data_IF_549645230659
#
_entry.id   IF_549645230659
#
_cell.length_a   1.000
_cell.length_b   1.000
_cell.length_c   1.000
_cell.angle_alpha   90.00
_cell.angle_beta   90.00
_cell.angle_gamma   90.00
#
_symmetry.space_group_name_H-M   'P 1'
#
loop_
_entity.id
_entity.type
_entity.pdbx_description
1 polymer ?
#
# COMPACT_ATOMS: atom_id res chain seq x y z
N UNK A 1 -7.05 -25.02 -1.09
CA UNK A 1 -7.26 -23.82 -1.55
C UNK A 1 -5.64 -23.55 -2.69
N UNK A 2 -5.97 -22.67 -3.63
CA UNK A 2 -4.41 -22.04 -4.74
C UNK A 2 -4.04 -21.20 -3.85
N UNK A 3 -2.60 -21.08 -3.44
CA UNK A 3 -2.25 -19.98 -3.07
C UNK A 3 -2.50 -18.70 -3.38
N UNK A 4 -2.80 -17.60 -2.93
CA UNK A 4 -3.27 -16.57 -4.19
C UNK A 4 -1.46 -16.37 -3.96
N UNK A 5 -1.11 -15.61 -4.96
CA UNK A 5 0.12 -14.81 -5.79
C UNK A 5 0.04 -13.45 -5.92
N UNK A 6 0.54 -12.37 -5.28
CA UNK A 6 0.80 -11.01 -5.23
C UNK A 6 2.01 -10.66 -5.79
N UNK A 7 2.19 -10.01 -7.19
CA UNK A 7 3.43 -9.60 -7.70
C UNK A 7 2.85 -8.19 -7.51
N UNK A 8 4.17 -7.24 -6.31
CA UNK A 8 4.00 -5.71 -5.74
C UNK A 8 4.25 -4.94 -6.78
N UNK A 9 4.82 -5.56 -8.46
CA UNK A 9 5.43 -4.64 -8.52
C UNK A 9 4.56 -4.58 -10.16
N UNK A 10 3.66 -5.48 -10.03
CA UNK A 10 2.38 -5.30 -11.15
C UNK A 10 1.68 -5.07 -10.69
N UNK A 11 1.08 -5.08 -9.57
CA UNK A 11 0.09 -4.44 -8.46
C UNK A 11 0.16 -2.18 -8.66
N UNK A 12 1.60 -1.73 -8.23
CA UNK A 12 2.35 -0.69 -8.35
C UNK A 12 2.21 -0.51 -10.05
N UNK A 13 2.49 -1.02 -10.85
CA UNK A 13 1.97 -0.73 -12.32
C UNK A 13 0.55 -0.17 -12.62
N UNK A 14 -0.20 -1.41 -12.51
CA UNK A 14 -1.51 -1.69 -12.86
C UNK A 14 -2.66 -1.44 -11.83
N UNK A 15 -2.18 -1.32 -10.85
CA UNK A 15 -3.43 -1.38 -9.61
C UNK A 15 -3.86 -3.05 -9.39
N UNK A 16 -3.57 -3.78 -10.27
CA UNK A 16 -4.59 -5.42 -9.60
C UNK A 16 -3.41 -6.42 -8.81
N UNK A 17 -4.69 -6.36 -7.80
CA UNK A 17 -4.11 -7.38 -6.57
C UNK A 17 -5.02 -8.89 -6.67
N UNK A 18 -4.90 -9.34 -7.49
CA UNK A 18 -5.29 -10.47 -7.60
C UNK A 18 -7.18 -9.85 -8.84
N UNK A 19 -7.95 -10.75 -7.71
CA UNK A 19 -9.39 -10.09 -8.10
C UNK A 19 -10.05 -9.21 -7.04
N UNK A 20 -9.26 -8.41 -6.43
CA UNK A 20 -9.64 -7.22 -5.76
C UNK A 20 -9.63 -5.95 -6.40
N UNK A 21 -10.67 -5.00 -6.38
CA UNK A 21 -11.17 -4.12 -6.74
C UNK A 21 -11.61 -2.98 -5.71
N UNK A 22 -11.10 -1.99 -5.59
CA UNK A 22 -12.54 -0.70 -5.15
C UNK A 22 -13.70 -1.19 -5.55
N UNK A 23 -15.38 -0.73 -4.40
CA UNK A 23 -16.21 -0.89 -4.82
C UNK A 23 -16.77 -1.92 -4.61
N UNK A 24 -15.54 -3.42 -4.28
CA UNK A 24 -15.88 -4.50 -3.62
C UNK A 24 -16.94 -4.80 -2.42
N UNK A 25 -17.99 -5.66 -2.44
CA UNK A 25 -18.23 -6.01 -1.33
C UNK A 25 -18.01 -6.69 0.11
N UNK A 26 -17.78 -6.60 0.88
CA UNK A 26 -17.40 -7.52 2.20
C UNK A 26 -17.43 -9.35 1.55
N UNK A 27 -18.85 -9.50 1.33
CA UNK A 27 -19.15 -10.42 1.00
C UNK A 27 -18.44 -11.13 -0.15
N UNK A 28 -18.36 -10.17 -1.44
CA UNK A 28 -17.69 -10.90 -2.40
C UNK A 28 -16.36 -11.35 -2.40
N UNK A 29 -15.74 -10.08 -1.75
CA UNK A 29 -14.63 -10.45 -0.92
C UNK A 29 -14.14 -11.53 -0.17
N UNK A 30 -14.94 -12.03 0.54
CA UNK A 30 -14.95 -13.40 1.37
C UNK A 30 -15.46 -14.68 0.43
N UNK A 31 -16.18 -14.43 -0.65
CA UNK A 31 -16.15 -15.28 -1.47
C UNK A 31 -15.37 -15.96 -2.28
N UNK A 32 -14.08 -15.11 -2.75
CA UNK A 32 -13.52 -15.23 -3.90
C UNK A 32 -12.13 -14.74 -3.04
N UNK A 33 -11.40 -14.67 -2.28
CA UNK A 33 -10.02 -13.89 -1.55
C UNK A 33 -10.12 -14.77 -0.59
N UNK A 34 -8.67 -14.86 0.17
CA UNK A 34 -8.55 -15.56 1.35
C UNK A 34 -9.22 -14.94 2.83
N UNK A 35 -9.79 -15.85 3.35
CA UNK A 35 -10.26 -14.97 4.51
C UNK A 35 -9.02 -14.11 5.33
N UNK A 36 -9.23 -12.77 5.92
CA UNK A 36 -8.49 -11.98 6.91
C UNK A 36 -7.89 -12.42 7.52
N UNK A 37 -6.46 -12.12 7.68
CA UNK A 37 -5.93 -12.67 9.44
C UNK A 37 -6.36 -11.83 10.51
N UNK A 38 -6.88 -10.78 10.52
CA UNK A 38 -7.59 -10.09 11.58
C UNK A 38 -8.63 -9.15 11.20
N UNK A 39 -9.67 -9.25 11.97
CA UNK A 39 -11.01 -8.26 11.50
C UNK A 39 -11.11 -7.58 12.42
N UNK A 40 -10.99 -5.68 12.03
CA UNK A 40 -11.35 -4.95 13.45
C UNK A 40 -12.36 -4.14 13.02
N UNK A 41 -14.04 -4.84 13.12
CA UNK A 41 -15.12 -4.51 12.46
C UNK A 41 -16.04 -3.94 13.69
N UNK A 42 -15.59 -2.08 14.30
CA UNK A 42 -16.22 -1.34 15.03
C UNK A 42 -17.46 -0.71 14.90
N UNK A 43 -18.58 -1.50 15.12
CA UNK A 43 -19.76 -1.14 14.88
C UNK A 43 -20.23 0.53 15.08
N UNK A 44 -19.52 1.07 16.49
CA UNK A 44 -19.52 2.77 17.36
C UNK A 44 -18.08 3.73 16.12
N UNK A 45 -17.41 2.89 15.41
CA UNK A 45 -16.82 3.52 14.88
C UNK A 45 -16.67 3.45 13.25
N UNK A 46 -15.97 4.60 12.22
CA UNK A 46 -16.48 4.05 11.02
C UNK A 46 -14.85 3.06 10.57
N UNK A 47 -14.39 2.68 11.67
CA UNK A 47 -13.16 1.97 11.18
C UNK A 47 -13.69 0.43 11.34
N UNK A 48 -13.75 -0.28 10.08
CA UNK A 48 -13.91 -1.37 9.21
C UNK A 48 -12.98 -1.61 8.33
N UNK A 49 -11.75 -2.61 9.13
CA UNK A 49 -10.94 -2.82 8.46
C UNK A 49 -10.31 -4.05 8.41
N UNK A 50 -10.02 -4.95 7.62
CA UNK A 50 -9.89 -6.00 7.50
C UNK A 50 -8.04 -6.16 7.21
N UNK A 51 -7.20 -7.35 7.85
CA UNK A 51 -5.62 -7.30 7.48
C UNK A 51 -5.26 -8.83 6.71
N UNK A 52 -4.70 -7.97 6.08
CA UNK A 52 -3.66 -9.74 5.60
C UNK A 52 -2.16 -9.20 5.77
N UNK A 53 -1.91 -9.69 6.46
CA UNK A 53 -0.53 -9.24 7.30
C UNK A 53 -0.74 -8.00 7.65
N UNK A 54 0.17 -7.02 7.11
CA UNK A 54 0.57 -5.58 6.95
C UNK A 54 -0.40 -4.77 6.31
N UNK A 55 -1.00 -5.79 5.21
CA UNK A 55 -2.11 -4.91 4.10
C UNK A 55 -3.47 -4.97 4.68
N UNK A 56 -3.57 -3.30 4.64
CA UNK A 56 -5.20 -3.15 5.56
C UNK A 56 -6.19 -2.95 3.95
N UNK A 57 -7.43 -3.58 4.63
CA UNK A 57 -8.47 -3.39 3.88
C UNK A 57 -9.33 -2.11 4.13
N UNK A 58 -9.70 -0.73 3.58
CA UNK A 58 -10.71 -0.36 4.42
C UNK A 58 -11.72 -0.30 3.47
N UNK A 59 -13.34 -0.67 4.76
CA UNK A 59 -14.53 -0.37 4.28
C UNK A 59 -15.29 0.50 4.85
N UNK A 60 -16.03 0.89 4.29
CA UNK A 60 -17.34 2.27 4.25
C UNK A 60 -18.48 1.59 3.60
N UNK A 61 -19.66 1.12 4.44
CA UNK A 61 -20.96 1.00 3.96
C UNK A 61 -20.91 -0.41 2.82
N UNK A 62 -19.49 -1.27 3.88
CA UNK A 62 -19.79 -2.57 3.31
C UNK A 62 -18.74 -2.42 2.00
N UNK A 63 -18.51 -1.55 1.34
CA UNK A 63 -17.43 -1.49 0.03
C UNK A 63 -16.16 -1.36 0.22
N UNK A 64 -15.33 -1.93 -0.41
CA UNK A 64 -13.62 -1.72 -0.33
C UNK A 64 -13.36 -0.28 -0.76
N UNK A 65 -13.18 0.41 0.04
CA UNK A 65 -12.81 1.95 -0.70
C UNK A 65 -11.32 2.53 -0.78
N UNK A 66 -9.91 1.70 -0.22
CA UNK A 66 -8.87 1.92 -0.20
C UNK A 66 -8.49 0.48 0.78
N UNK A 67 -7.46 0.54 -0.35
CA UNK A 67 -6.00 -0.34 0.44
C UNK A 67 -5.22 0.30 1.16
N UNK A 68 -4.61 -0.04 2.45
CA UNK A 68 -3.28 0.55 2.96
C UNK A 68 -2.40 -0.30 3.14
N UNK A 69 -1.28 -0.01 3.78
CA UNK A 69 -0.16 -0.12 4.40
C UNK A 69 1.42 0.37 4.79
N UNK A 70 1.37 0.47 6.21
CA UNK A 70 2.74 1.59 6.74
C UNK A 70 3.56 0.54 7.54
N UNK A 71 4.47 1.46 7.84
CA UNK A 71 5.59 1.19 8.76
C UNK A 71 6.40 0.51 7.80
N UNK A 72 6.64 1.13 6.97
CA UNK A 72 7.58 0.13 5.89
C UNK A 72 9.14 0.49 6.51
N UNK A 73 9.43 1.14 7.41
CA UNK A 73 10.90 1.91 8.72
C UNK A 73 11.14 0.98 9.13
N UNK A 74 9.93 -0.25 9.71
CA UNK A 74 10.57 -1.14 10.60
C UNK A 74 10.20 -2.47 9.82
N UNK A 75 9.96 -2.84 9.37
CA UNK A 75 9.10 -4.33 8.63
C UNK A 75 8.84 -4.21 7.00
N UNK A 76 8.91 -5.27 6.90
CA UNK A 76 8.89 -5.43 5.22
C UNK A 76 7.58 -5.48 4.94
N UNK A 77 7.10 -5.46 3.93
CA UNK A 77 5.47 -5.51 3.47
C UNK A 77 5.30 -7.53 3.84
N UNK A 78 4.03 -7.59 4.07
CA UNK A 78 3.47 -9.04 4.14
C UNK A 78 2.35 -9.05 4.18
N UNK A 79 1.79 -9.74 3.45
CA UNK A 79 0.04 -10.40 3.37
C UNK A 79 -0.09 -11.47 4.07
N UNK A 80 0.20 -11.89 4.73
CA UNK A 80 -0.24 -13.27 6.36
C UNK A 80 0.71 -14.08 5.78
N UNK A 81 -0.38 -15.03 6.27
CA UNK A 81 -0.43 -16.73 5.99
C UNK A 81 -0.81 -17.53 4.42
N UNK A 82 -1.49 -16.53 3.80
CA UNK A 82 -2.28 -17.42 3.65
C UNK A 82 -2.56 -16.80 1.62
N UNK A 83 -1.47 -15.57 1.48
CA UNK A 83 -0.64 -15.01 0.08
C UNK A 83 0.72 -15.18 0.50
N UNK A 84 0.83 -15.60 -0.88
CA UNK A 84 2.55 -15.25 -0.90
C UNK A 84 2.54 -14.07 -1.90
N UNK A 85 3.84 -13.31 -1.69
CA UNK A 85 3.88 -12.28 -2.04
C UNK A 85 5.25 -11.65 -2.74
N UNK A 86 5.68 -11.10 -4.06
CA UNK A 86 6.64 -10.60 -4.48
C UNK A 86 7.14 -9.29 -4.10
N UNK A 87 8.08 -8.85 -3.19
CA UNK A 87 7.84 -7.37 -2.49
C UNK A 87 8.45 -6.41 -3.63
N UNK A 88 9.38 -6.77 -4.28
CA UNK A 88 9.77 -5.37 -5.20
C UNK A 88 10.63 -5.21 -4.25
N UNK A 89 10.16 -3.48 -4.48
CA UNK A 89 10.97 -2.24 -3.24
C UNK A 89 11.14 -2.91 -1.84
N UNK A 90 10.23 -3.41 -1.49
CA UNK A 90 9.57 -3.40 -0.39
C UNK A 90 9.92 -4.86 0.55
N UNK A 91 10.55 -5.59 0.09
CA UNK A 91 12.17 -6.61 0.62
C UNK A 91 12.77 -5.98 1.06
N UNK A 92 13.34 -4.71 0.72
CA UNK A 92 14.30 -3.88 1.51
C UNK A 92 13.81 -2.50 2.40
N UNK A 93 13.70 -2.56 3.35
CA UNK A 93 12.55 -1.27 4.18
C UNK A 93 14.14 -0.24 4.16
N UNK A 94 15.30 -0.46 4.76
CA UNK A 94 16.10 0.71 4.48
C UNK A 94 16.65 1.27 3.32
N UNK A 95 16.31 0.79 2.17
CA UNK A 95 16.61 1.42 1.04
C UNK A 95 15.53 1.78 0.53
N UNK A 96 14.28 2.50 0.99
CA UNK A 96 12.87 2.85 0.68
C UNK A 96 12.57 4.90 0.62
N UNK A 97 14.31 4.80 0.82
CA UNK A 97 14.35 6.30 1.03
C UNK A 97 13.61 7.03 -0.89
N UNK A 98 13.45 8.24 -0.69
CA UNK A 98 12.84 8.70 -1.76
C UNK A 98 13.55 8.77 -3.13
N UNK A 99 15.15 8.67 -3.35
CA UNK A 99 15.27 8.72 -4.41
C UNK A 99 15.67 7.66 -5.08
N UNK A 100 15.65 6.50 -3.97
CA UNK A 100 15.99 5.16 -4.48
C UNK A 100 14.72 4.81 -5.38
N UNK A 101 13.58 5.18 -4.53
CA UNK A 101 11.91 5.07 -4.85
C UNK A 101 11.79 5.24 -6.58
N UNK A 102 12.47 6.75 -6.54
CA UNK A 102 12.20 7.12 -7.73
C UNK A 102 12.69 6.36 -8.60
N UNK A 103 13.83 5.98 -8.18
CA UNK A 103 14.95 5.28 -9.53
C UNK A 103 14.43 3.95 -9.99
N UNK A 104 13.66 2.91 -8.67
CA UNK A 104 12.73 2.19 -9.58
C UNK A 104 11.66 2.53 -9.91
N UNK A 105 10.72 3.15 -9.79
CA UNK A 105 9.98 3.69 -10.65
C UNK A 105 10.12 3.72 -12.12
N UNK A 106 11.28 4.80 -11.80
CA UNK A 106 11.63 5.14 -13.60
C UNK A 106 12.54 3.86 -14.48
N UNK A 107 13.32 3.21 -13.56
CA UNK A 107 13.59 2.10 -14.41
C UNK A 107 12.76 1.10 -14.54
N UNK A 108 11.35 1.19 -14.42
CA UNK A 108 10.15 0.38 -14.76
C UNK A 108 9.25 1.22 -15.43
N UNK A 109 10.00 2.32 -16.34
CA UNK A 109 9.24 3.33 -16.63
C UNK A 109 7.36 3.68 -16.03
N UNK A 110 7.71 3.74 -14.97
CA UNK A 110 6.43 3.75 -13.89
C UNK A 110 5.82 5.53 -13.79
N UNK A 111 5.50 6.15 -14.69
CA UNK A 111 4.96 7.16 -14.17
C UNK A 111 4.35 7.73 -13.34
N UNK A 112 4.66 9.12 -12.43
CA UNK A 112 3.68 9.48 -10.77
C UNK A 112 3.93 11.24 -11.20
N UNK A 113 3.04 11.44 -10.52
CA UNK A 113 3.24 12.61 -10.35
C UNK A 113 3.33 12.99 -8.97
N UNK A 114 4.14 14.26 -8.84
CA UNK A 114 5.04 14.33 -7.36
C UNK A 114 4.19 16.07 -6.72
N UNK A 115 3.82 15.96 -5.55
CA UNK A 115 3.33 16.71 -4.62
C UNK A 115 4.44 16.64 -3.74
N UNK A 116 4.78 18.06 -2.97
CA UNK A 116 5.33 18.06 -1.44
C UNK A 116 4.86 18.99 -1.17
N UNK A 117 4.29 18.81 0.60
CA UNK A 117 4.23 19.68 1.26
C UNK A 117 4.97 19.93 2.45
N UNK A 118 4.39 20.32 3.30
CA UNK A 118 5.25 20.92 4.52
C UNK A 118 6.62 20.00 5.66
N UNK A 119 5.18 18.66 5.41
CA UNK A 119 5.24 17.86 6.17
C UNK A 119 5.53 16.23 5.71
N UNK A 120 5.19 16.21 4.13
CA UNK A 120 5.15 14.88 3.31
C UNK A 120 5.29 15.17 1.64
N UNK A 121 5.89 13.67 1.19
CA UNK A 121 5.84 13.73 -0.14
C UNK A 121 5.18 12.60 -0.50
N UNK A 122 4.15 13.14 -1.67
CA UNK A 122 3.24 11.92 -2.32
C UNK A 122 3.84 11.46 -3.91
N UNK A 123 4.11 10.51 -4.06
CA UNK A 123 3.71 9.83 -5.47
C UNK A 123 2.67 9.17 -5.66
N UNK A 124 1.92 10.02 -6.61
CA UNK A 124 0.69 9.69 -6.93
C UNK A 124 1.29 9.04 -8.58
N UNK A 125 0.67 7.13 -8.48
CA UNK A 125 0.98 7.16 -10.03
C UNK A 125 -0.29 6.64 -10.41
N UNK A 126 0.11 5.88 -11.97
CA UNK A 126 -1.19 6.16 -12.92
C UNK A 126 -2.22 4.62 -12.71
N UNK A 127 -1.66 3.66 -11.33
CA UNK A 127 -2.57 2.97 -10.83
C UNK A 127 -3.47 2.96 -10.15
N UNK A 128 -3.41 4.25 -9.63
CA UNK A 128 -4.17 4.93 -8.71
C UNK A 128 -3.54 4.44 -7.05
N UNK A 129 -2.39 3.74 -7.15
CA UNK A 129 -0.78 3.35 -5.62
C UNK A 129 -0.80 5.03 -5.73
N UNK A 130 -0.93 5.56 -4.93
CA UNK A 130 -0.02 6.37 -3.64
C UNK A 130 1.21 6.21 -2.62
N UNK A 131 2.20 6.80 -2.95
CA UNK A 131 3.51 6.31 -1.90
C UNK A 131 3.50 8.03 -1.56
N UNK A 132 3.68 7.32 -0.02
CA UNK A 132 3.74 8.32 0.99
C UNK A 132 5.01 8.59 1.92
N UNK A 133 5.78 9.70 1.57
CA UNK A 133 7.13 9.79 2.25
C UNK A 133 7.46 11.07 3.26
N UNK A 134 7.79 10.44 4.44
CA UNK A 134 7.97 11.16 5.53
C UNK A 134 9.37 11.67 5.81
N UNK A 135 9.55 12.95 6.59
CA UNK A 135 10.84 13.07 7.27
C UNK A 135 10.76 12.23 8.86
N UNK A 136 10.99 11.10 9.24
CA UNK A 136 11.14 10.58 10.41
C UNK A 136 11.71 11.19 11.63
N UNK A 137 12.50 12.29 11.19
CA UNK A 137 12.56 13.01 12.26
C UNK A 137 12.38 14.45 12.75
N UNK A 138 11.23 14.58 11.41
CA UNK A 138 10.49 16.09 11.70
C UNK A 138 11.44 17.36 12.01
N UNK A 139 12.42 17.18 11.03
CA UNK A 139 13.21 18.43 10.90
C UNK A 139 13.02 19.30 9.75
N UNK A 140 13.11 20.61 10.33
CA UNK A 140 12.68 21.70 8.72
C UNK A 140 13.84 21.59 8.54
N UNK A 141 13.56 22.05 6.81
CA UNK A 141 14.53 22.01 5.64
C UNK A 141 15.52 20.90 5.57
N UNK A 142 15.10 19.51 5.95
CA UNK A 142 15.87 18.29 5.63
C UNK A 142 15.53 18.20 4.02
N UNK A 143 17.24 17.71 4.00
CA UNK A 143 17.43 17.14 2.44
C UNK A 143 16.25 15.99 2.01
N UNK A 144 15.70 16.31 1.02
CA UNK A 144 14.28 15.66 0.73
C UNK A 144 14.82 14.38 0.36
N UNK A 145 16.07 14.20 -0.27
CA UNK A 145 16.48 12.60 0.05
C UNK A 145 16.67 11.34 1.18
N UNK A 146 16.52 12.34 2.55
CA UNK A 146 15.86 11.68 3.57
C UNK A 146 14.70 11.53 3.99
N UNK A 147 13.89 11.51 3.15
CA UNK A 147 12.90 11.15 3.22
C UNK A 147 12.75 9.45 2.69
N UNK A 148 11.98 8.49 3.64
CA UNK A 148 11.61 7.58 3.07
C UNK A 148 9.98 7.34 2.73
N UNK A 149 9.57 6.38 2.81
CA UNK A 149 8.42 5.42 2.54
C UNK A 149 7.70 4.83 3.59
N UNK A 150 6.95 5.75 4.19
CA UNK A 150 6.12 5.32 5.20
C UNK A 150 4.98 4.39 4.83
N UNK A 151 3.93 4.73 4.04
CA UNK A 151 3.18 4.43 3.59
C UNK A 151 2.54 4.07 1.91
N UNK A 152 1.67 2.92 1.74
CA UNK A 152 1.03 3.38 1.03
C UNK A 152 -0.35 3.12 1.11
N UNK A 153 -1.35 3.70 -0.12
CA UNK A 153 -2.13 3.70 -0.55
C UNK A 153 -2.91 3.52 -1.33
N UNK A 154 -3.96 2.43 -2.03
CA UNK A 154 -4.78 2.24 -3.05
C UNK A 154 -6.15 3.14 -3.02
N UNK A 155 -6.27 3.54 -3.66
CA UNK A 155 -8.07 4.34 -4.25
C UNK A 155 -7.89 4.34 -5.65
N UNK A 156 -9.56 4.19 -5.65
CA UNK A 156 -9.98 4.78 -7.24
C UNK A 156 -9.45 6.01 -7.53
N UNK A 157 -9.41 6.07 -8.71
CA UNK A 157 -9.11 7.63 -9.49
C UNK A 157 -9.96 8.57 -9.06
#
# INVERSE_FOLDING_TARGET
>A
MNLIHIDFLEFIKTGKFDCIKIGQTKEYILENFPKPDSIWDNYHTSSNIWTYGNIEFHFSKNELYMMFSDHFNYQKLNAGKHISIDRWIFERPRRLTLKNVIQELNTHHIDFQKTTTKLNIELKLNSGVILYFENHKDITDLDPNKFHLVAFAFKEK
#
